data_IF_176260427517
#
_entry.id   IF_176260427517
#
_cell.length_a   1.000
_cell.length_b   1.000
_cell.length_c   1.000
_cell.angle_alpha   90.00
_cell.angle_beta   90.00
_cell.angle_gamma   90.00
#
_symmetry.space_group_name_H-M   'P 1'
#
loop_
_entity.id
_entity.type
_entity.pdbx_description
1 polymer ?
#
# COMPACT_ATOMS: atom_id res chain seq x y z
N UNK A 1 7.72 3.01 -21.69
CA UNK A 1 7.60 2.68 -19.67
C UNK A 1 6.08 3.69 -19.75
N UNK A 2 5.10 3.19 -19.20
CA UNK A 2 3.68 3.91 -19.26
C UNK A 2 3.67 4.76 -18.31
N UNK A 3 3.01 6.15 -18.81
CA UNK A 3 2.91 6.83 -18.19
C UNK A 3 2.22 7.19 -16.54
N UNK A 4 2.21 8.06 -15.98
CA UNK A 4 1.53 8.17 -14.98
C UNK A 4 0.18 7.65 -14.81
N UNK A 5 -0.51 8.49 -15.81
CA UNK A 5 -1.73 8.56 -15.94
C UNK A 5 -2.28 6.88 -16.57
N UNK A 6 -1.77 6.20 -17.57
CA UNK A 6 -1.84 5.18 -17.58
C UNK A 6 -2.01 3.79 -16.26
N UNK A 7 -1.05 4.32 -15.72
CA UNK A 7 -1.26 3.67 -14.76
C UNK A 7 -2.38 3.63 -13.50
N UNK A 8 -2.81 5.06 -13.42
CA UNK A 8 -3.83 5.15 -12.87
C UNK A 8 -5.16 4.37 -13.64
N UNK A 9 -5.11 4.02 -14.75
CA UNK A 9 -6.35 3.63 -15.30
C UNK A 9 -5.86 2.43 -15.07
N UNK A 10 -4.96 1.92 -15.15
CA UNK A 10 -4.52 0.08 -14.34
C UNK A 10 -5.32 -0.07 -13.37
N UNK A 11 -4.69 1.04 -12.34
CA UNK A 11 -5.08 1.24 -11.10
C UNK A 11 -6.50 0.83 -10.89
N UNK A 12 -7.15 1.72 -11.23
CA UNK A 12 -8.99 1.72 -11.07
C UNK A 12 -9.24 0.20 -11.52
N UNK A 13 -8.66 -0.16 -12.44
CA UNK A 13 -9.23 -1.97 -12.98
C UNK A 13 -9.11 -2.83 -11.92
N UNK A 14 -7.65 -2.43 -11.32
CA UNK A 14 -7.39 -3.68 -10.13
C UNK A 14 -8.39 -3.43 -9.06
N UNK A 15 -8.03 -2.15 -8.53
CA UNK A 15 -9.34 -2.01 -7.62
C UNK A 15 -10.51 -2.29 -7.54
N UNK A 16 -11.24 -2.28 -8.88
CA UNK A 16 -12.38 -2.82 -9.13
C UNK A 16 -12.94 -4.08 -9.13
N UNK A 17 -11.54 -5.02 -9.70
CA UNK A 17 -11.44 -6.45 -9.65
C UNK A 17 -11.24 -7.24 -8.31
N UNK A 18 -10.60 -6.22 -7.39
CA UNK A 18 -10.24 -6.32 -6.06
C UNK A 18 -11.47 -6.07 -4.91
N UNK A 19 -12.11 -5.56 -5.29
CA UNK A 19 -13.65 -5.08 -4.53
C UNK A 19 -14.94 -6.12 -4.82
N UNK A 20 -14.73 -6.93 -6.20
CA UNK A 20 -15.68 -8.05 -6.75
C UNK A 20 -15.32 -9.12 -5.40
N UNK A 21 -13.89 -9.12 -5.50
CA UNK A 21 -13.56 -10.43 -4.76
C UNK A 21 -13.33 -10.23 -3.33
N UNK A 22 -13.63 -9.29 -2.61
CA UNK A 22 -13.37 -8.68 -1.23
C UNK A 22 -13.80 -9.35 -0.27
N UNK A 23 -15.22 -9.48 -0.43
CA UNK A 23 -16.15 -9.95 0.47
C UNK A 23 -15.34 -12.06 0.67
N UNK A 24 -15.31 -12.39 -0.33
CA UNK A 24 -14.98 -13.80 -0.31
C UNK A 24 -13.79 -14.23 0.52
N UNK A 25 -12.61 -12.93 -0.27
CA UNK A 25 -11.26 -12.83 0.46
C UNK A 25 -11.71 -12.57 2.23
N UNK A 26 -12.36 -11.56 2.58
CA UNK A 26 -12.66 -11.31 3.99
C UNK A 26 -12.93 -12.77 4.87
N UNK A 27 -13.67 -13.54 4.09
CA UNK A 27 -14.40 -14.65 4.67
C UNK A 27 -13.25 -15.61 4.62
N UNK A 28 -12.06 -15.45 3.81
CA UNK A 28 -11.16 -16.78 3.38
C UNK A 28 -10.05 -16.90 5.14
N UNK A 29 -9.33 -17.72 5.71
CA UNK A 29 -8.38 -18.05 6.19
C UNK A 29 -7.10 -17.50 5.71
N UNK A 30 -6.71 -16.98 4.62
CA UNK A 30 -5.27 -16.85 3.85
C UNK A 30 -5.29 -15.72 3.62
N UNK A 31 -4.06 -14.78 4.15
CA UNK A 31 -3.82 -13.50 4.06
C UNK A 31 -3.85 -13.15 2.65
N UNK A 32 -3.34 -14.06 1.74
CA UNK A 32 -3.47 -14.29 -0.21
C UNK A 32 -4.09 -14.46 -0.19
N UNK A 33 -5.21 -14.16 -1.06
CA UNK A 33 -6.55 -14.90 -2.01
C UNK A 33 -6.30 -15.41 -3.46
N UNK A 34 -6.81 -16.05 -4.26
CA UNK A 34 -6.39 -16.38 -5.64
C UNK A 34 -6.54 -15.35 -6.23
N UNK A 35 -5.38 -15.47 -7.01
CA UNK A 35 -4.80 -14.37 -8.35
C UNK A 35 -5.90 -13.90 -8.92
N UNK A 36 -5.74 -12.40 -8.94
CA UNK A 36 -6.33 -11.92 -10.04
C UNK A 36 -6.11 -11.94 -11.31
N UNK A 37 -7.20 -11.99 -12.48
CA UNK A 37 -6.52 -12.18 -14.30
C UNK A 37 -5.47 -10.73 -14.47
N UNK A 38 -5.45 -9.62 -13.60
CA UNK A 38 -5.22 -8.72 -14.01
C UNK A 38 -3.60 -8.95 -13.65
N UNK A 39 -2.55 -9.18 -14.07
CA UNK A 39 -0.91 -9.34 -14.10
C UNK A 39 -0.86 -10.52 -12.89
N UNK A 40 -1.37 -11.67 -12.27
CA UNK A 40 -0.96 -12.49 -11.63
C UNK A 40 -1.33 -11.64 -9.99
N UNK A 41 -1.95 -10.52 -10.02
CA UNK A 41 -1.69 -10.15 -8.76
C UNK A 41 -2.38 -10.87 -7.62
N UNK A 42 -2.20 -11.15 -6.42
CA UNK A 42 -3.12 -11.50 -5.26
C UNK A 42 -3.77 -10.40 -4.82
N UNK A 43 -5.11 -10.41 -4.61
CA UNK A 43 -5.88 -9.69 -3.61
C UNK A 43 -5.64 -9.37 -2.47
N UNK A 44 -5.05 -8.59 -1.77
CA UNK A 44 -4.56 -8.29 -0.42
C UNK A 44 -5.55 -6.83 0.32
N UNK A 45 -5.08 -6.74 0.99
CA UNK A 45 -5.64 -5.02 1.53
C UNK A 45 -5.44 -3.80 1.37
N UNK A 46 -3.65 -4.40 1.83
CA UNK A 46 -2.47 -3.50 1.60
C UNK A 46 -2.49 -2.61 0.18
N UNK A 47 -2.73 -3.59 -0.81
CA UNK A 47 -2.44 -3.45 -1.65
C UNK A 47 -3.30 -2.63 -2.89
N UNK A 48 -4.90 -3.07 -2.22
CA UNK A 48 -6.30 -2.41 -2.44
C UNK A 48 -6.32 -1.17 -1.83
N UNK A 49 -5.64 -0.90 -0.64
CA UNK A 49 -5.71 0.20 0.27
C UNK A 49 -4.82 1.73 -0.83
N UNK A 50 -3.82 1.11 -0.59
CA UNK A 50 -2.55 2.25 -1.19
C UNK A 50 -2.98 2.89 -2.30
N UNK A 51 -3.77 1.42 -3.54
CA UNK A 51 -4.13 2.01 -4.66
C UNK A 51 -5.41 2.99 -4.77
N UNK A 52 -5.91 2.91 -3.74
CA UNK A 52 -7.76 3.34 -3.37
C UNK A 52 -6.99 4.66 -2.73
N UNK A 53 -5.97 5.34 -1.99
CA UNK A 53 -5.75 6.49 -1.44
C UNK A 53 -4.63 7.16 -2.78
N UNK A 54 -3.82 6.43 -3.80
CA UNK A 54 -3.71 7.25 -4.63
C UNK A 54 -3.97 7.87 -5.85
N UNK A 55 -5.34 6.94 -6.12
CA UNK A 55 -6.96 7.07 -6.96
C UNK A 55 -7.52 8.61 -6.57
N UNK A 56 -7.67 8.32 -4.93
CA UNK A 56 -8.66 9.36 -4.54
C UNK A 56 -7.25 10.49 -4.22
N UNK A 57 -6.37 10.80 -3.77
CA UNK A 57 -5.67 12.07 -4.29
C UNK A 57 -5.63 12.56 -5.49
N UNK A 58 -5.45 11.84 -6.30
CA UNK A 58 -5.52 11.84 -7.70
C UNK A 58 -6.58 11.91 -8.16
N UNK A 59 -7.75 12.13 -8.03
CA UNK A 59 -9.00 11.67 -8.50
C UNK A 59 -9.67 13.57 -9.93
N UNK A 60 -8.87 14.53 -9.47
CA UNK A 60 -8.95 15.66 -10.45
C UNK A 60 -7.99 15.41 -11.22
N UNK A 61 -7.26 14.51 -11.42
CA UNK A 61 -6.23 13.85 -12.71
C UNK A 61 -7.24 13.23 -13.76
N UNK A 62 -8.38 12.48 -13.22
CA UNK A 62 -9.34 11.35 -13.80
C UNK A 62 -10.18 12.05 -14.78
N UNK A 63 -10.31 11.29 -15.84
CA UNK A 63 -11.67 11.68 -16.41
C UNK A 63 -13.27 11.32 -15.89
N UNK A 64 -14.20 12.09 -16.19
CA UNK A 64 -15.15 12.07 -15.68
C UNK A 64 -16.11 10.81 -15.33
N UNK A 65 -15.69 9.50 -16.48
CA UNK A 65 -16.02 8.09 -16.47
C UNK A 65 -15.13 7.61 -15.12
N UNK A 66 -13.90 7.59 -15.29
CA UNK A 66 -12.69 7.05 -14.46
C UNK A 66 -13.48 7.77 -12.37
N UNK A 67 -13.43 8.76 -12.38
CA UNK A 67 -14.20 9.44 -11.03
C UNK A 67 -15.34 8.73 -11.02
N UNK A 68 -16.37 8.53 -11.68
CA UNK A 68 -17.61 7.71 -11.34
C UNK A 68 -17.11 6.58 -10.96
N UNK A 69 -16.51 5.56 -11.68
CA UNK A 69 -16.18 4.35 -11.36
C UNK A 69 -15.43 4.61 -9.93
N UNK A 70 -14.23 5.14 -9.83
CA UNK A 70 -13.58 5.20 -8.26
C UNK A 70 -14.49 5.50 -7.13
N UNK A 71 -15.39 6.35 -7.73
CA UNK A 71 -16.93 6.04 -6.38
C UNK A 71 -17.43 5.03 -5.89
N UNK A 72 -18.04 4.72 -6.93
CA UNK A 72 -18.81 2.98 -7.03
C UNK A 72 -17.58 2.04 -6.03
N UNK A 73 -16.66 2.17 -6.83
CA UNK A 73 -15.50 1.39 -6.02
C UNK A 73 -15.58 1.41 -4.63
N UNK A 74 -15.22 2.77 -4.26
CA UNK A 74 -15.00 3.31 -2.93
C UNK A 74 -16.53 3.04 -2.14
N UNK A 75 -17.65 3.08 -2.39
CA UNK A 75 -19.00 3.01 -1.73
C UNK A 75 -18.97 1.58 -1.56
N UNK A 76 -18.91 0.68 -3.25
CA UNK A 76 -18.91 -1.16 -2.67
C UNK A 76 -17.52 -1.39 -1.37
N UNK A 77 -16.65 -0.65 -1.07
CA UNK A 77 -15.82 -1.04 -0.14
C UNK A 77 -16.57 -0.69 0.67
N UNK A 78 -16.53 0.28 1.34
CA UNK A 78 -17.30 0.71 2.44
C UNK A 78 -18.35 -0.38 2.78
N UNK A 79 -18.68 -0.62 1.77
CA UNK A 79 -20.21 -1.32 2.30
C UNK A 79 -20.00 -2.67 2.60
N UNK A 80 -18.69 -3.21 1.74
CA UNK A 80 -18.26 -4.91 2.05
C UNK A 80 -17.75 -4.68 3.72
N UNK A 81 -16.67 -3.54 4.03
CA UNK A 81 -15.84 -3.53 5.07
C UNK A 81 -17.06 -3.32 6.32
N UNK A 82 -17.65 -1.97 6.36
CA UNK A 82 -18.68 -1.88 7.71
C UNK A 82 -19.90 -3.63 7.83
N UNK A 83 -19.97 -4.40 6.66
CA UNK A 83 -20.64 -4.98 6.90
C UNK A 83 -20.20 -6.54 7.61
N UNK A 84 -18.81 -6.41 7.14
CA UNK A 84 -17.48 -7.58 7.86
C UNK A 84 -16.42 -6.70 8.84
N UNK A 85 -16.52 -6.15 9.54
CA UNK A 85 -15.78 -5.36 10.21
C UNK A 85 -14.63 -6.07 10.93
N UNK A 86 -15.19 -7.06 11.85
CA UNK A 86 -14.01 -7.60 12.76
C UNK A 86 -13.20 -8.74 11.18
N UNK A 87 -13.59 -8.90 10.77
CA UNK A 87 -12.74 -10.02 9.72
C UNK A 87 -12.13 -9.10 8.96
N UNK A 88 -12.28 -7.73 8.35
CA UNK A 88 -11.72 -6.67 8.04
C UNK A 88 -10.49 -6.79 9.21
N UNK A 89 -11.07 -6.20 9.81
CA UNK A 89 -10.02 -5.93 11.02
C UNK A 89 -9.03 -6.74 11.32
N UNK A 90 -9.43 -8.16 11.64
CA UNK A 90 -8.60 -9.32 11.68
C UNK A 90 -7.51 -9.51 10.09
N UNK A 91 -7.96 -9.35 9.15
CA UNK A 91 -7.09 -9.62 7.71
C UNK A 91 -6.59 -8.37 7.99
N UNK A 92 -6.59 -7.29 8.29
CA UNK A 92 -5.93 -6.04 8.44
C UNK A 92 -4.26 -6.10 9.13
N UNK A 93 -4.73 -6.39 10.23
CA UNK A 93 -3.75 -6.44 11.29
C UNK A 93 -3.02 -8.16 11.03
N UNK A 94 -3.57 -9.14 10.10
CA UNK A 94 -2.90 -10.20 9.45
C UNK A 94 -1.97 -9.78 8.83
N UNK A 95 -2.15 -8.79 7.94
CA UNK A 95 -1.63 -8.60 6.56
C UNK A 95 -0.42 -7.56 7.31
N UNK A 96 -0.57 -6.28 7.95
CA UNK A 96 0.41 -5.10 8.64
C UNK A 96 1.57 -6.45 9.18
N UNK A 97 0.96 -7.24 10.03
CA UNK A 97 2.51 -8.60 10.06
C UNK A 97 3.29 -8.98 9.28
N UNK A 98 2.36 -9.45 8.15
CA UNK A 98 3.47 -10.20 7.32
C UNK A 98 3.99 -9.10 6.30
N UNK A 99 3.58 -7.86 6.46
CA UNK A 99 4.40 -6.92 5.64
C UNK A 99 5.29 -6.11 6.18
N UNK A 100 5.12 -6.02 8.20
CA UNK A 100 6.35 -5.95 8.48
C UNK A 100 7.55 -6.79 8.47
N UNK A 101 7.05 -8.11 8.29
CA UNK A 101 8.18 -9.20 8.08
C UNK A 101 9.00 -9.10 6.96
N UNK A 102 8.16 -8.69 5.78
CA UNK A 102 8.89 -8.75 4.12
C UNK A 102 9.33 -7.28 4.26
N UNK A 103 8.80 -6.40 5.16
CA UNK A 103 10.14 -5.44 4.62
C UNK A 103 11.14 -5.38 5.83
N UNK A 104 10.89 -5.62 6.49
CA UNK A 104 12.22 -5.91 7.71
C UNK A 104 13.57 -7.26 6.85
N UNK A 105 13.02 -7.96 6.18
CA UNK A 105 13.79 -8.84 5.18
C UNK A 105 14.19 -7.98 4.33
N UNK A 106 13.37 -7.37 3.55
CA UNK A 106 13.70 -6.58 2.44
C UNK A 106 14.75 -5.23 3.05
N UNK A 107 14.88 -4.60 4.25
CA UNK A 107 15.66 -3.74 4.40
C UNK A 107 17.24 -4.64 4.72
N UNK A 108 16.92 -5.61 5.30
CA UNK A 108 18.19 -6.75 5.67
C UNK A 108 19.21 -7.07 4.23
N UNK A 109 18.21 -7.87 3.00
CA UNK A 109 18.97 -8.01 2.35
C UNK A 109 19.62 -6.63 1.19
N UNK A 110 18.93 -5.74 1.69
CA UNK A 110 19.00 -3.96 1.37
C UNK A 110 20.83 -3.94 1.84
N UNK A 111 21.07 -3.95 2.42
CA UNK A 111 22.05 -3.66 3.50
C UNK A 111 23.15 -4.34 3.73
N UNK A 112 22.92 -6.13 3.61
CA UNK A 112 23.80 -6.92 3.83
C UNK A 112 24.89 -7.34 2.39
N UNK A 113 24.54 -6.81 1.21
CA UNK A 113 24.87 -6.81 0.14
C UNK A 113 26.23 -5.76 -0.17
N UNK A 114 27.07 -5.29 0.94
CA UNK A 114 27.77 -4.12 0.76
C UNK A 114 27.78 -2.78 -0.14
N UNK A 115 26.69 -2.93 -0.88
CA UNK A 115 26.53 -2.04 -1.49
C UNK A 115 24.96 -2.02 -1.91
N UNK A 116 23.97 -0.87 -1.27
CA UNK A 116 22.62 -0.92 -1.25
C UNK A 116 22.29 0.17 -2.73
N UNK A 117 21.48 -1.35 -3.12
CA UNK A 117 20.91 -0.43 -4.25
C UNK A 117 19.53 -0.26 -4.31
N UNK A 118 19.46 1.30 -5.13
CA UNK A 118 18.09 1.82 -5.17
C UNK A 118 17.50 1.04 -5.92
N UNK A 119 17.55 0.48 -6.92
CA UNK A 119 16.67 -0.53 -7.95
C UNK A 119 16.13 -1.88 -6.64
N UNK A 120 16.31 -1.94 -6.25
CA UNK A 120 16.25 -3.22 -5.42
C UNK A 120 15.63 -2.29 -4.51
N UNK A 121 15.54 -1.25 -3.62
CA UNK A 121 14.49 -0.28 -3.09
C UNK A 121 13.17 0.30 -3.53
N UNK A 122 13.29 0.48 -4.98
CA UNK A 122 11.88 0.56 -5.67
C UNK A 122 11.30 -0.18 -5.82
N UNK A 123 11.89 -2.09 -5.99
CA UNK A 123 10.88 -2.79 -5.73
C UNK A 123 10.26 -3.33 -4.93
N UNK A 124 11.02 -2.79 -3.51
CA UNK A 124 10.24 -3.19 -1.67
C UNK A 124 9.50 -2.10 -1.57
N UNK A 125 9.88 -0.72 -1.57
CA UNK A 125 8.97 0.77 -0.68
C UNK A 125 7.53 0.52 -0.93
N UNK A 126 6.98 -0.57 -1.65
CA UNK A 126 5.12 -0.53 -1.79
C UNK A 126 4.91 -1.29 -0.69
N UNK A 127 5.83 -1.78 -0.38
CA UNK A 127 5.32 -2.70 1.31
C UNK A 127 5.14 -1.61 2.14
N UNK A 128 6.15 -1.00 2.05
CA UNK A 128 6.30 0.29 3.00
C UNK A 128 5.18 1.49 3.42
N UNK A 129 4.47 1.24 1.61
CA UNK A 129 3.38 2.14 1.46
C UNK A 129 2.00 1.63 1.94
N UNK A 130 1.89 0.34 1.64
CA UNK A 130 0.84 -0.88 2.32
C UNK A 130 0.98 -1.13 3.29
N UNK A 131 1.76 -0.87 4.55
CA UNK A 131 2.28 -0.69 5.56
C UNK A 131 1.25 0.71 6.14
N UNK A 132 1.91 1.62 5.55
CA UNK A 132 1.09 3.19 6.48
C UNK A 132 -0.33 2.81 5.95
N UNK A 133 -1.15 2.26 4.70
CA UNK A 133 -1.97 1.99 4.89
C UNK A 133 -3.30 1.78 5.50
N UNK A 134 -2.32 0.60 6.03
CA UNK A 134 -3.45 -0.39 6.83
C UNK A 134 -3.10 -0.01 8.16
N UNK A 135 -2.43 1.04 8.69
CA UNK A 135 -2.09 1.67 10.04
C UNK A 135 -3.57 2.88 9.87
N UNK A 136 -3.10 3.21 9.18
CA UNK A 136 -4.22 4.19 8.78
C UNK A 136 -5.41 4.35 9.10
N UNK A 137 -5.90 3.10 7.84
CA UNK A 137 -7.36 2.31 8.12
C UNK A 137 -7.60 1.81 9.37
N UNK A 138 -6.70 1.10 10.07
CA UNK A 138 -7.08 0.47 11.18
C UNK A 138 -6.81 1.69 12.43
N UNK A 139 -6.42 2.76 12.57
CA UNK A 139 -6.54 3.99 13.33
C UNK A 139 -7.46 4.13 13.16
N UNK A 140 -7.93 4.59 11.65
CA UNK A 140 -9.79 5.55 11.39
C UNK A 140 -11.02 4.73 11.89
N UNK A 141 -10.66 3.20 12.08
CA UNK A 141 -11.61 2.42 12.49
C UNK A 141 -11.63 2.22 14.12
N UNK A 142 -10.42 3.04 14.87
CA UNK A 142 -9.67 2.72 16.40
C UNK A 142 -9.92 0.95 16.45
N UNK A 143 -9.47 0.52 15.44
CA UNK A 143 -8.50 -1.26 15.83
C UNK A 143 -7.45 -0.52 16.76
N UNK A 144 -7.18 -2.02 17.82
CA UNK A 144 -6.12 -2.02 18.20
C UNK A 144 -5.45 -2.73 17.77
N UNK A 145 -4.26 -1.66 17.57
CA UNK A 145 -2.89 -1.78 16.91
C UNK A 145 -1.72 -2.56 17.71
N UNK A 146 -0.88 -3.37 18.08
CA UNK A 146 -0.50 -3.82 19.57
C UNK A 146 0.63 -3.10 18.91
N UNK A 147 1.23 -2.17 20.58
CA UNK A 147 2.32 -1.58 20.64
C UNK A 147 3.85 -2.21 19.82
N UNK A 148 4.26 -3.71 19.80
CA UNK A 148 4.78 -4.10 19.12
C UNK A 148 5.04 -3.76 17.65
N UNK A 149 4.15 -4.12 17.14
CA UNK A 149 4.00 -3.52 15.72
C UNK A 149 3.90 -2.58 15.77
N UNK A 150 3.66 -1.12 15.76
CA UNK A 150 4.31 0.19 16.04
C UNK A 150 5.94 0.26 16.07
N UNK A 151 6.29 -0.06 17.42
CA UNK A 151 7.53 -0.30 17.57
C UNK A 151 8.50 -0.96 16.65
N UNK A 152 7.87 -2.00 15.89
CA UNK A 152 8.96 -2.63 15.45
C UNK A 152 9.03 -1.82 13.85
N UNK A 153 7.77 -1.26 12.98
CA UNK A 153 7.74 0.03 11.96
C UNK A 153 8.94 0.83 12.75
N UNK A 154 8.97 2.05 13.73
CA UNK A 154 9.95 2.43 14.29
C UNK A 154 11.34 2.44 14.25
N UNK A 155 11.25 1.27 14.38
CA UNK A 155 12.82 0.88 14.58
C UNK A 155 13.51 0.36 13.25
N UNK A 156 12.51 -0.41 12.28
CA UNK A 156 12.93 -0.40 10.98
C UNK A 156 12.87 0.80 10.21
N UNK A 157 12.52 2.14 10.10
CA UNK A 157 12.38 3.45 9.93
C UNK A 157 13.68 3.87 10.32
N UNK A 158 13.98 3.51 11.95
CA UNK A 158 15.42 4.40 12.07
C UNK A 158 16.04 3.58 11.45
N UNK A 159 16.72 2.50 11.49
CA UNK A 159 17.63 2.02 10.51
C UNK A 159 17.57 2.32 8.79
N UNK A 160 16.49 2.45 8.20
CA UNK A 160 16.55 3.08 6.78
C UNK A 160 16.91 4.50 7.15
N UNK A 161 16.31 5.47 7.85
CA UNK A 161 16.98 6.76 7.93
C UNK A 161 18.14 7.16 8.59
N UNK A 162 18.83 5.88 9.36
CA UNK A 162 20.48 5.97 9.20
C UNK A 162 21.49 5.73 8.21
N UNK A 163 20.79 5.88 7.23
CA UNK A 163 21.50 5.29 5.75
C UNK A 163 20.75 5.82 4.64
N UNK A 164 19.88 7.15 4.98
CA UNK A 164 18.94 7.66 3.94
C UNK A 164 19.61 8.96 3.57
N UNK A 165 19.55 9.38 2.64
CA UNK A 165 19.48 11.20 2.39
C UNK A 165 18.85 11.61 1.19
N UNK A 166 18.21 12.61 1.78
CA UNK A 166 16.51 12.96 1.70
C UNK A 166 16.97 14.14 0.33
N UNK A 167 15.70 13.49 -0.57
CA UNK A 167 15.99 14.16 -2.73
C UNK A 167 14.63 14.06 -2.85
N UNK A 168 14.97 13.77 -4.23
CA UNK A 168 13.97 13.49 -5.24
C UNK A 168 12.79 12.22 -4.95
N UNK A 169 11.37 12.58 -5.41
CA UNK A 169 10.85 11.58 -5.45
C UNK A 169 11.32 10.48 -6.50
N UNK A 170 10.91 9.08 -5.50
CA UNK A 170 11.30 7.86 -6.72
C UNK A 170 10.64 7.12 -7.20
N UNK A 171 8.70 7.66 -7.37
CA UNK A 171 8.05 6.96 -8.02
C UNK A 171 7.61 7.88 -9.32
N UNK A 172 6.95 7.25 -10.14
CA UNK A 172 6.47 8.81 -11.31
C UNK A 172 6.02 9.79 -10.48
N UNK A 173 6.53 10.87 -11.06
CA UNK A 173 6.30 12.19 -10.58
C UNK A 173 4.80 12.34 -10.72
N UNK A 174 3.92 12.03 -11.33
CA UNK A 174 2.25 12.08 -11.16
C UNK A 174 1.88 11.51 -10.37
N UNK A 175 2.66 9.98 -9.18
CA UNK A 175 2.43 10.50 -7.74
C UNK A 175 2.68 11.41 -7.10
N UNK A 176 3.73 11.81 -7.14
CA UNK A 176 3.99 12.68 -5.79
C UNK A 176 3.07 13.59 -4.93
N UNK A 177 1.73 14.13 -5.49
CA UNK A 177 0.43 14.19 -4.82
C UNK A 177 -0.47 13.66 -3.63
N UNK A 178 0.21 12.51 -4.15
CA UNK A 178 -0.36 11.33 -3.40
C UNK A 178 0.26 11.16 -2.14
N UNK A 179 1.19 11.37 -2.16
CA UNK A 179 2.25 11.09 -1.23
C UNK A 179 3.36 12.22 -0.48
N UNK A 180 2.55 12.62 0.20
CA UNK A 180 3.45 14.40 0.73
C UNK A 180 4.62 13.68 1.59
N UNK A 181 5.86 14.20 1.49
CA UNK A 181 6.95 13.77 2.41
C UNK A 181 6.76 13.62 3.55
N UNK A 182 6.25 14.37 3.91
CA UNK A 182 6.36 14.70 5.88
C UNK A 182 5.47 13.15 6.27
N UNK A 183 4.55 12.11 5.49
CA UNK A 183 4.19 11.15 5.77
C UNK A 183 4.92 10.15 4.91
N UNK A 184 5.42 10.39 4.16
CA UNK A 184 5.79 9.17 2.91
C UNK A 184 7.43 9.68 2.63
N UNK A 185 8.03 10.40 3.88
CA UNK A 185 9.89 10.63 3.67
C UNK A 185 10.47 9.26 3.08
N UNK A 186 10.42 8.42 3.20
CA UNK A 186 11.06 7.39 2.62
C UNK A 186 10.78 7.21 1.27
N UNK A 187 9.96 7.67 0.38
CA UNK A 187 9.65 7.76 -0.99
C UNK A 187 10.82 9.01 -1.69
N UNK A 188 11.48 9.99 -0.71
CA UNK A 188 12.03 11.33 -1.20
C UNK A 188 13.57 11.19 -0.64
N UNK A 189 14.34 10.50 -2.20
CA UNK A 189 15.79 10.29 -1.46
C UNK A 189 16.26 9.24 -2.41
N UNK A 190 16.94 8.87 -1.35
CA UNK A 190 18.19 7.72 -2.10
C UNK A 190 19.11 7.08 -0.34
N UNK A 191 19.74 5.84 -1.02
CA UNK A 191 20.56 5.51 0.03
C UNK A 191 22.02 5.92 -0.16
N UNK A 192 22.60 6.66 0.91
CA UNK A 192 23.49 7.39 1.46
C UNK A 192 24.93 6.44 1.45
#
# INVERSE_FOLDING_TARGET
MATGHESLAVDLEIVEQMVAGMRDYLSSGSVYSKKIDYNLMYLTLGGYLMRQQRLTELDSTLDASQQVRLRNVAERFDLIRRTQLSAFEKKAGQELKARLGEWERALRELFDDGRPSMAFYRNDVEKRVMIQALIDTLEAESADIKPEVLGKLERLDGQLRARWRLGAFIWPAEFEAAYPADDYWWLYGELA
#
